data_IF_757040730135
#
_entry.id   IF_757040730135
#
_cell.length_a   1.000
_cell.length_b   1.000
_cell.length_c   1.000
_cell.angle_alpha   90.00
_cell.angle_beta   90.00
_cell.angle_gamma   90.00
#
_symmetry.space_group_name_H-M   'P 1'
#
loop_
_entity.id
_entity.type
_entity.pdbx_description
1 polymer ?
#
# COMPACT_ATOMS: atom_id res chain seq x y z
N UNK A 1 10.86 -2.53 16.36
CA UNK A 1 11.46 -1.66 15.50
C UNK A 1 12.46 -1.90 14.38
N UNK A 2 12.04 -2.20 12.95
CA UNK A 2 12.18 -3.35 11.92
C UNK A 2 13.22 -2.65 11.04
N UNK A 3 14.70 -3.06 11.27
CA UNK A 3 15.80 -2.80 10.61
C UNK A 3 15.47 -2.75 8.93
N UNK A 4 14.96 -1.73 8.82
CA UNK A 4 14.57 -1.63 7.38
C UNK A 4 15.99 -0.63 6.28
N UNK A 5 16.49 -1.90 5.55
CA UNK A 5 17.28 -2.11 4.67
C UNK A 5 17.50 -0.54 3.82
N UNK A 6 18.33 0.13 3.40
CA UNK A 6 18.04 0.99 2.36
C UNK A 6 17.26 0.42 1.16
N UNK A 7 18.06 -0.83 0.87
CA UNK A 7 17.03 -1.56 -0.61
C UNK A 7 15.91 -1.35 -0.55
N UNK A 8 15.01 -1.68 0.73
CA UNK A 8 13.79 -1.88 0.93
C UNK A 8 12.86 -0.67 0.94
N UNK A 9 13.29 0.63 1.62
CA UNK A 9 13.49 2.11 1.36
C UNK A 9 13.18 2.38 -0.02
N UNK A 10 14.08 2.31 -0.76
CA UNK A 10 14.21 2.70 -1.97
C UNK A 10 12.94 1.34 -2.57
N UNK A 11 13.06 0.88 -2.59
CA UNK A 11 11.42 -0.44 -3.63
C UNK A 11 10.49 0.36 -2.86
N UNK A 12 10.32 0.78 -1.74
CA UNK A 12 9.00 1.43 -1.12
C UNK A 12 9.05 2.94 -1.66
N UNK A 13 10.04 3.48 -2.12
CA UNK A 13 9.56 4.95 -2.65
C UNK A 13 9.39 4.86 -4.14
N UNK A 14 10.34 3.74 -4.85
CA UNK A 14 9.73 3.33 -5.95
C UNK A 14 8.42 3.27 -6.56
N UNK A 15 7.97 1.91 -5.07
CA UNK A 15 6.16 1.82 -5.71
C UNK A 15 5.15 3.12 -5.09
N UNK A 16 5.91 3.88 -3.99
CA UNK A 16 4.73 4.95 -3.86
C UNK A 16 5.04 6.05 -5.52
N UNK A 17 5.68 6.00 -5.73
CA UNK A 17 6.32 7.15 -6.87
C UNK A 17 6.18 6.38 -8.46
N UNK A 18 5.59 4.77 -8.26
CA UNK A 18 4.81 4.44 -9.69
C UNK A 18 3.29 4.77 -9.28
N UNK A 19 2.85 4.68 -7.91
CA UNK A 19 1.66 4.56 -7.92
C UNK A 19 0.74 5.95 -8.05
N UNK A 20 2.10 7.18 -7.57
CA UNK A 20 1.33 8.35 -8.04
C UNK A 20 1.19 8.74 -9.26
N UNK A 21 1.82 8.04 -10.17
CA UNK A 21 1.63 8.13 -11.91
C UNK A 21 0.70 7.03 -12.21
N UNK A 22 -0.23 6.70 -11.39
CA UNK A 22 -1.38 5.58 -11.72
C UNK A 22 -0.83 4.11 -11.69
N UNK A 23 0.63 3.58 -12.00
CA UNK A 23 1.25 2.45 -11.97
C UNK A 23 1.08 1.55 -10.87
N UNK A 24 -0.05 0.74 -10.37
CA UNK A 24 -0.08 0.07 -9.44
C UNK A 24 0.28 -1.20 -9.51
N UNK A 25 1.28 -1.40 -9.56
CA UNK A 25 2.04 -3.00 -9.49
C UNK A 25 1.64 -4.05 -8.62
N UNK A 26 1.59 -4.06 -7.43
CA UNK A 26 0.72 -4.96 -6.67
C UNK A 26 -0.48 -4.92 -6.87
N UNK A 27 -1.70 -4.62 -7.38
CA UNK A 27 -2.58 -4.54 -6.97
C UNK A 27 -3.38 -4.63 -8.58
N UNK A 28 -3.90 -5.48 -8.69
CA UNK A 28 -5.51 -5.59 -9.78
C UNK A 28 -6.11 -4.39 -9.95
N UNK A 29 -6.22 -3.71 -10.99
CA UNK A 29 -7.42 -2.83 -10.91
C UNK A 29 -9.21 -2.72 -10.89
N UNK A 30 -9.70 -3.95 -10.91
CA UNK A 30 -11.19 -4.44 -11.11
C UNK A 30 -10.76 -4.63 -9.03
N UNK A 31 -9.22 -5.44 -8.59
CA UNK A 31 -9.99 -5.51 -7.18
C UNK A 31 -9.51 -4.02 -6.57
N UNK A 32 -8.44 -3.04 -6.89
CA UNK A 32 -8.84 -1.56 -6.14
C UNK A 32 -10.49 -1.05 -6.44
N UNK A 33 -10.98 -1.10 -7.29
CA UNK A 33 -11.80 -0.47 -8.07
C UNK A 33 -13.16 -1.38 -7.12
N UNK A 34 -13.40 -2.49 -6.69
CA UNK A 34 -14.22 -3.56 -5.78
C UNK A 34 -13.74 -2.35 -4.50
N UNK A 35 -12.98 -2.29 -4.22
CA UNK A 35 -12.51 -2.35 -2.37
C UNK A 35 -13.21 -0.50 -2.38
N UNK A 36 -12.78 0.23 -3.26
CA UNK A 36 -13.32 1.76 -3.19
C UNK A 36 -14.43 1.76 -3.57
N UNK A 37 -15.48 0.92 -3.85
CA UNK A 37 -16.65 1.21 -4.39
C UNK A 37 -17.33 -0.06 -3.23
N UNK A 38 -16.75 -0.71 -2.93
CA UNK A 38 -17.84 -1.48 -2.22
C UNK A 38 -18.03 -1.09 -0.32
N UNK A 39 -16.64 -0.28 -0.15
CA UNK A 39 -16.52 -0.05 1.05
C UNK A 39 -16.80 1.46 1.65
N UNK A 40 -17.99 2.15 1.62
CA UNK A 40 -18.72 4.00 1.99
C UNK A 40 -17.63 4.03 3.02
N UNK A 41 -17.34 3.17 4.02
CA UNK A 41 -16.29 3.80 5.36
C UNK A 41 -14.62 4.24 5.01
N UNK A 42 -14.97 5.14 5.40
CA UNK A 42 -13.02 5.66 6.00
C UNK A 42 -12.57 4.43 6.70
N UNK A 43 -11.48 4.37 6.35
CA UNK A 43 -10.82 3.40 7.18
C UNK A 43 -10.20 4.11 8.91
N UNK A 44 -10.92 3.29 10.05
CA UNK A 44 -10.36 3.75 11.06
C UNK A 44 -8.92 3.52 11.54
N UNK A 45 -8.29 4.58 12.51
CA UNK A 45 -6.92 4.46 12.93
C UNK A 45 -6.88 3.17 13.63
N UNK A 46 -7.98 1.94 14.19
CA UNK A 46 -7.71 0.55 14.52
C UNK A 46 -7.59 -0.62 13.34
N UNK A 47 -8.24 -0.24 12.34
CA UNK A 47 -8.02 -0.80 11.56
C UNK A 47 -7.17 -0.70 10.44
N UNK A 48 -6.48 0.19 10.67
CA UNK A 48 -5.34 0.69 9.78
C UNK A 48 -3.93 -0.33 10.50
N UNK A 49 -4.47 0.09 12.33
CA UNK A 49 -3.21 -0.48 13.31
C UNK A 49 -3.09 -1.94 12.92
N UNK A 50 -4.65 -2.75 12.51
CA UNK A 50 -4.29 -4.51 12.87
C UNK A 50 -3.93 -4.62 11.35
N UNK A 51 -3.04 -3.89 10.18
CA UNK A 51 -2.96 -4.00 8.57
C UNK A 51 -1.56 -3.70 8.65
N UNK A 52 -0.78 -2.64 9.92
CA UNK A 52 0.42 -2.33 9.52
C UNK A 52 1.75 -3.56 9.34
N UNK A 53 1.58 -4.45 10.28
CA UNK A 53 1.93 -5.82 10.05
C UNK A 53 2.54 -6.04 8.57
N UNK A 54 1.46 -5.88 7.85
CA UNK A 54 1.02 -6.83 6.57
C UNK A 54 2.07 -5.74 5.52
N UNK A 55 1.64 -4.25 5.85
CA UNK A 55 2.49 -2.87 4.98
C UNK A 55 3.93 -3.42 5.09
N UNK A 56 4.32 -3.57 6.52
CA UNK A 56 5.90 -3.32 7.04
C UNK A 56 6.83 -4.93 6.62
N UNK A 57 5.60 -6.14 6.46
CA UNK A 57 5.98 -7.39 5.51
C UNK A 57 5.99 -6.98 4.64
N UNK A 58 5.25 -6.62 3.57
CA UNK A 58 5.39 -6.43 2.20
C UNK A 58 6.86 -5.15 1.27
N UNK A 59 6.84 -4.42 2.42
CA UNK A 59 7.90 -3.79 2.14
C UNK A 59 9.40 -4.28 2.65
N UNK A 60 9.19 -5.19 3.26
CA UNK A 60 10.36 -6.49 4.04
C UNK A 60 10.87 -7.38 2.78
N UNK A 61 9.77 -7.27 2.30
CA UNK A 61 9.72 -8.38 1.03
C UNK A 61 10.74 -8.54 -0.36
N UNK A 62 11.76 -8.68 -0.43
CA UNK A 62 12.67 -8.55 -1.74
C UNK A 62 12.15 -9.25 -2.95
N UNK A 63 11.67 -8.36 -3.86
CA UNK A 63 10.75 -8.54 -5.11
C UNK A 63 9.53 -8.49 -5.28
N UNK A 64 8.96 -8.16 -6.25
CA UNK A 64 7.08 -7.96 -6.54
C UNK A 64 6.90 -9.17 -6.90
N UNK A 65 7.63 -10.67 -7.52
CA UNK A 65 6.89 -11.59 -7.43
C UNK A 65 6.48 -12.25 -5.74
N UNK A 66 7.34 -12.24 -4.85
CA UNK A 66 6.71 -12.16 -3.28
C UNK A 66 5.74 -11.36 -3.01
N UNK A 67 6.13 -9.85 -2.98
CA UNK A 67 4.93 -9.43 -2.48
C UNK A 67 3.54 -9.82 -2.97
N UNK A 68 3.26 -9.50 -4.50
CA UNK A 68 2.07 -10.33 -5.31
C UNK A 68 1.53 -11.81 -4.36
N UNK A 69 2.30 -12.56 -4.70
CA UNK A 69 2.14 -14.01 -3.77
C UNK A 69 1.99 -13.97 -2.26
N UNK A 70 2.04 -12.89 -1.61
CA UNK A 70 1.59 -12.78 -0.04
C UNK A 70 0.28 -12.20 -0.03
N UNK A 71 0.05 -11.05 -1.43
CA UNK A 71 -1.37 -10.27 -1.30
C UNK A 71 -2.56 -11.48 -1.80
N UNK A 72 -1.92 -12.27 -2.34
CA UNK A 72 -3.12 -12.88 -2.78
C UNK A 72 -3.13 -14.36 -1.90
N UNK A 73 -2.44 -14.40 -0.93
CA UNK A 73 -2.67 -15.47 0.66
C UNK A 73 -3.58 -14.52 1.28
N UNK A 74 -3.76 -13.70 1.35
CA UNK A 74 -4.29 -12.96 2.07
C UNK A 74 -6.33 -13.15 2.36
N UNK A 75 -6.43 -13.14 3.55
CA UNK A 75 -7.86 -12.85 3.74
C UNK A 75 -8.62 -11.87 2.93
N UNK A 76 -9.55 -12.15 2.36
CA UNK A 76 -9.97 -10.68 2.00
C UNK A 76 -10.60 -9.49 2.49
N UNK A 77 -11.18 -9.58 3.74
CA UNK A 77 -11.02 -8.32 4.33
C UNK A 77 -9.56 -8.23 4.65
N UNK A 78 -8.56 -8.54 5.20
CA UNK A 78 -7.56 -7.95 5.51
C UNK A 78 -6.38 -7.63 3.91
N UNK A 79 -6.87 -8.26 2.92
CA UNK A 79 -6.11 -7.33 1.46
C UNK A 79 -7.27 -6.19 1.22
N UNK A 80 -8.51 -6.10 1.42
CA UNK A 80 -8.92 -4.75 1.57
C UNK A 80 -8.52 -3.92 2.22
N UNK A 81 -7.96 -3.85 3.33
CA UNK A 81 -7.41 -2.90 3.84
C UNK A 81 -6.37 -2.91 3.88
N UNK A 82 -5.30 -3.89 3.48
CA UNK A 82 -3.75 -3.39 2.90
C UNK A 82 -4.46 -2.88 1.90
N UNK A 83 -5.08 -3.04 1.21
CA UNK A 83 -5.25 -1.97 -0.30
C UNK A 83 -5.19 -0.76 0.64
N UNK A 84 -6.61 0.03 0.76
CA UNK A 84 -6.68 1.14 1.63
C UNK A 84 -5.46 1.86 2.41
N UNK A 85 -4.73 1.30 3.29
CA UNK A 85 -3.38 1.45 3.72
C UNK A 85 -2.50 1.82 2.65
N UNK A 86 -2.42 1.00 2.26
CA UNK A 86 -1.38 1.06 0.70
C UNK A 86 -2.09 2.77 -0.06
N UNK A 87 -3.24 2.71 -0.41
CA UNK A 87 -3.69 3.67 -1.28
C UNK A 87 -3.61 5.23 0.04
N UNK A 88 -3.72 4.78 1.28
CA UNK A 88 -3.61 6.57 1.95
C UNK A 88 -2.13 6.69 2.34
N UNK A 89 -1.23 6.08 2.24
CA UNK A 89 0.15 6.42 2.05
C UNK A 89 0.34 7.08 0.85
N UNK A 90 -0.20 6.17 -0.30
CA UNK A 90 0.67 7.27 -1.82
C UNK A 90 -0.59 7.96 -1.83
N UNK A 91 -1.26 8.97 -1.71
CA UNK A 91 -2.74 9.40 -1.41
C UNK A 91 -1.47 10.79 -0.37
N UNK A 92 -1.32 10.34 0.69
CA UNK A 92 -0.67 11.60 1.42
C UNK A 92 0.81 12.37 0.86
N UNK A 93 1.51 11.07 0.20
CA UNK A 93 2.83 11.28 -0.63
C UNK A 93 2.21 12.11 -1.89
N UNK A 94 1.39 12.08 -2.64
CA UNK A 94 0.69 13.23 -3.43
C UNK A 94 0.35 15.00 -2.82
N UNK A 95 0.08 14.29 -1.70
CA UNK A 95 -0.25 15.93 -0.82
C UNK A 95 0.58 16.41 -0.63
N UNK A 96 1.78 15.88 -0.17
CA UNK A 96 3.10 16.32 0.43
C UNK A 96 4.02 17.03 -0.59
N UNK A 97 4.00 16.34 -1.99
CA UNK A 97 4.55 16.42 -3.10
C UNK A 97 3.69 17.53 -3.66
N UNK A 98 2.74 17.87 -3.78
CA UNK A 98 2.01 19.35 -3.89
C UNK A 98 2.16 20.56 -3.43
N UNK A 99 2.49 20.61 -1.89
CA UNK A 99 2.49 21.35 -1.31
C UNK A 99 4.13 22.39 -1.49
N UNK A 100 4.81 21.17 -1.93
CA UNK A 100 6.54 22.02 -2.18
C UNK A 100 6.59 23.09 -3.44
N UNK A 101 5.29 23.06 -4.43
CA UNK A 101 4.81 24.00 -5.35
C UNK A 101 4.81 25.22 -4.68
N UNK A 102 4.42 26.23 -4.09
CA UNK A 102 4.13 26.89 -3.40
C UNK A 102 5.00 28.04 -2.53
#
# INVERSE_FOLDING_TARGET
MIAVSKEQLDTVQYLIQQSTQGNHILFDLDLVRHVFTSSSKPMGEEEAYQVEHHIERLIAMDGFAKQKAYIEELAEETLHRVIKTYFNIVENSLFESSQVRH
#
